data_IF_670352041008
#
_entry.id   IF_670352041008
#
_cell.length_a   1.000
_cell.length_b   1.000
_cell.length_c   1.000
_cell.angle_alpha   90.00
_cell.angle_beta   90.00
_cell.angle_gamma   90.00
#
_symmetry.space_group_name_H-M   'P 1'
#
loop_
_entity.id
_entity.type
_entity.pdbx_description
1 polymer ?
#
# COMPACT_ATOMS: atom_id res chain seq x y z
N UNK A 1 12.48 1.84 18.52
CA UNK A 1 11.28 2.58 18.01
C UNK A 1 11.20 1.91 16.79
N UNK A 2 10.01 1.03 16.66
CA UNK A 2 10.10 0.52 15.23
C UNK A 2 9.52 1.48 14.60
N UNK A 3 9.81 2.02 13.72
CA UNK A 3 9.71 2.88 12.48
C UNK A 3 8.58 2.04 11.59
N UNK A 4 7.41 2.06 12.05
CA UNK A 4 6.29 1.27 11.16
C UNK A 4 6.38 2.19 9.81
N UNK A 5 5.79 1.42 8.45
CA UNK A 5 5.30 2.10 7.01
C UNK A 5 4.37 2.21 7.13
N UNK A 6 3.42 3.12 6.80
CA UNK A 6 2.22 3.04 6.03
C UNK A 6 2.17 3.04 4.39
N UNK A 7 1.23 1.94 3.84
CA UNK A 7 1.02 1.90 2.70
C UNK A 7 -0.42 2.10 2.41
N UNK A 8 -0.49 3.32 1.66
CA UNK A 8 -1.91 3.91 1.11
C UNK A 8 -1.98 3.10 -0.57
N UNK A 9 -3.35 2.56 -0.60
CA UNK A 9 -3.95 1.82 -1.78
C UNK A 9 -4.98 2.65 -2.33
N UNK A 10 -5.16 2.89 -3.00
CA UNK A 10 -7.05 3.56 -3.75
C UNK A 10 -7.01 3.39 -5.19
N UNK A 11 -8.12 2.54 -5.19
CA UNK A 11 -8.49 2.17 -6.63
C UNK A 11 -9.08 3.18 -7.41
N UNK A 12 -8.62 3.18 -8.94
CA UNK A 12 -9.41 4.23 -9.65
C UNK A 12 -10.68 4.20 -9.81
N UNK A 13 -11.07 5.52 -9.29
CA UNK A 13 -12.80 5.46 -8.67
C UNK A 13 -13.23 5.39 -7.35
N UNK A 14 -11.99 5.08 -6.81
CA UNK A 14 -12.55 4.83 -5.21
C UNK A 14 -11.89 6.37 -4.41
N UNK A 15 -13.20 6.93 -3.44
CA UNK A 15 -12.95 7.92 -2.97
C UNK A 15 -12.20 8.17 -1.28
N UNK A 16 -12.08 6.29 -1.06
CA UNK A 16 -11.69 6.38 0.13
C UNK A 16 -10.47 5.31 -0.23
N UNK A 17 -9.55 5.25 0.41
CA UNK A 17 -8.41 4.86 0.23
C UNK A 17 -7.98 3.81 1.52
N UNK A 18 -7.44 2.87 1.33
CA UNK A 18 -7.05 1.51 2.35
C UNK A 18 -5.59 1.92 2.90
N UNK A 19 -5.33 1.34 3.87
CA UNK A 19 -4.22 1.61 4.43
C UNK A 19 -3.91 0.36 5.34
N UNK A 20 -2.41 -0.21 5.13
CA UNK A 20 -1.95 -0.91 5.74
C UNK A 20 -0.17 -0.86 6.03
N UNK A 21 -0.01 -1.67 7.38
CA UNK A 21 0.93 -1.24 7.96
C UNK A 21 2.04 -2.25 8.00
N UNK A 22 3.45 -1.43 7.71
CA UNK A 22 4.44 -2.83 6.95
C UNK A 22 5.79 -2.08 7.75
N UNK A 23 6.05 -3.34 8.32
CA UNK A 23 7.37 -3.55 9.50
C UNK A 23 8.48 -2.86 8.90
N UNK A 24 8.66 -2.85 7.71
CA UNK A 24 9.97 -2.11 6.85
C UNK A 24 9.95 -2.15 5.57
N UNK A 25 10.45 -1.48 4.43
CA UNK A 25 10.45 -1.11 3.09
C UNK A 25 10.20 -2.51 2.35
N UNK A 26 10.96 -3.71 3.07
CA UNK A 26 10.65 -5.29 2.12
C UNK A 26 9.02 -5.50 1.85
N UNK A 27 8.63 -5.32 3.68
CA UNK A 27 7.06 -6.02 3.51
C UNK A 27 6.48 -4.50 2.98
N UNK A 28 6.96 -3.35 3.19
CA UNK A 28 5.96 -2.17 2.06
C UNK A 28 6.18 -2.43 0.59
N UNK A 29 6.85 -3.08 0.04
CA UNK A 29 7.12 -3.63 -1.24
C UNK A 29 6.76 -4.83 -1.48
N UNK A 30 6.46 -5.95 -0.85
CA UNK A 30 5.99 -7.16 -0.70
C UNK A 30 4.47 -7.32 -0.70
N UNK A 31 4.13 -6.10 -0.07
CA UNK A 31 2.35 -5.79 -0.13
C UNK A 31 2.06 -5.31 -1.12
N UNK A 32 2.63 -4.04 -1.80
CA UNK A 32 2.33 -3.99 -3.25
C UNK A 32 2.60 -4.47 -4.38
N UNK A 33 3.63 -5.67 -4.32
CA UNK A 33 3.92 -6.88 -4.99
C UNK A 33 2.78 -7.84 -5.15
N UNK A 34 2.37 -7.85 -4.21
CA UNK A 34 0.56 -8.77 -3.39
C UNK A 34 -0.37 -8.35 -4.11
N UNK A 35 -1.00 -6.78 -4.20
CA UNK A 35 -1.83 -6.35 -5.35
C UNK A 35 -1.72 -6.44 -6.58
N UNK A 36 -0.24 -5.70 -7.00
CA UNK A 36 -0.11 -6.56 -8.17
C UNK A 36 -0.45 -7.86 -9.20
N UNK A 37 -0.03 -8.05 -8.76
CA UNK A 37 0.00 -9.64 -8.69
C UNK A 37 -1.27 -10.75 -8.55
N UNK A 38 -2.40 -9.83 -7.92
CA UNK A 38 -3.61 -10.41 -7.36
C UNK A 38 -4.44 -9.53 -8.30
N UNK A 39 -4.00 -8.59 -8.93
CA UNK A 39 -4.48 -7.42 -9.67
C UNK A 39 -4.77 -7.55 -11.43
N UNK A 40 -4.46 -8.84 -11.93
CA UNK A 40 -4.55 -9.07 -13.21
C UNK A 40 -6.02 -9.45 -13.68
N UNK A 41 -6.79 -9.20 -12.80
CA UNK A 41 -8.12 -10.00 -12.60
C UNK A 41 -9.65 -9.36 -13.11
N UNK A 42 -9.57 -7.46 -12.75
CA UNK A 42 -10.36 -6.96 -13.05
C UNK A 42 -10.32 -5.37 -13.74
N UNK A 43 -8.98 -5.21 -14.27
CA UNK A 43 -8.72 -4.14 -15.38
C UNK A 43 -9.34 -2.70 -14.31
N UNK A 44 -8.85 -2.85 -13.44
CA UNK A 44 -9.39 -1.75 -12.12
C UNK A 44 -7.90 -1.09 -12.14
N UNK A 45 -7.57 0.50 -12.25
CA UNK A 45 -6.17 0.75 -11.73
C UNK A 45 -5.46 1.68 -10.65
N UNK A 46 -5.23 0.80 -9.81
CA UNK A 46 -4.61 1.51 -8.50
C UNK A 46 -3.48 2.34 -8.53
N UNK A 47 -3.90 3.24 -7.82
CA UNK A 47 -2.81 4.39 -7.24
C UNK A 47 -2.57 3.70 -5.69
N UNK A 48 -0.69 4.06 -5.63
CA UNK A 48 0.17 3.46 -4.25
C UNK A 48 1.01 4.44 -4.23
N UNK A 49 0.32 4.36 -2.78
CA UNK A 49 1.53 5.60 -1.69
C UNK A 49 2.34 5.23 -0.95
N UNK A 50 3.40 5.01 -0.86
CA UNK A 50 4.15 4.61 0.65
C UNK A 50 4.50 6.03 1.22
N UNK A 51 4.33 6.14 2.85
CA UNK A 51 4.79 6.95 3.47
C UNK A 51 4.97 6.51 4.50
N UNK A 52 6.78 6.90 5.09
CA UNK A 52 7.18 6.92 6.36
C UNK A 52 6.00 7.47 7.80
N UNK A 53 5.55 6.36 8.52
CA UNK A 53 4.99 6.69 9.87
C UNK A 53 6.04 6.97 10.43
N UNK A 54 6.30 9.05 10.56
CA UNK A 54 7.01 9.57 11.79
C UNK A 54 5.76 9.33 12.86
N UNK A 55 6.44 8.15 13.52
CA UNK A 55 5.80 8.27 15.21
C UNK A 55 5.96 9.57 15.77
N UNK A 56 5.27 10.14 15.61
CA UNK A 56 5.35 11.63 17.28
C UNK A 56 5.93 10.85 18.21
#
# INVERSE_FOLDING_TARGET
>A
MNKKILVQVTESGATVPEYYEASDIDDAFALIKSFTESMEYEGATWEMKISPLYCQ
#
